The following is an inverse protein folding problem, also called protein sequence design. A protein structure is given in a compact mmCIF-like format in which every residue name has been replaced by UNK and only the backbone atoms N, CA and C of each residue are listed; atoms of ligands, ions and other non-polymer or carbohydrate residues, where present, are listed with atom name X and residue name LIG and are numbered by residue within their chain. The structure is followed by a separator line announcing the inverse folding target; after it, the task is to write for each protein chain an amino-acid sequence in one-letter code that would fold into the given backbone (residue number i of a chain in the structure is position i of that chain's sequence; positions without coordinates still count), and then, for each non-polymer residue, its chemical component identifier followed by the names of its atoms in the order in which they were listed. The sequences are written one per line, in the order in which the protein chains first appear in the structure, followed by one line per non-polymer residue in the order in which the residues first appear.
data_IF_460269836832
#
_entry.id   IF_460269836832
#
_cell.length_a   1.000
_cell.length_b   1.000
_cell.length_c   1.000
_cell.angle_alpha   90.00
_cell.angle_beta   90.00
_cell.angle_gamma   90.00
#
_symmetry.space_group_name_H-M   'P 1'
#
loop_
_entity.id
_entity.type
_entity.pdbx_description
1 polymer ?
#
# COMPACT_ATOMS: atom_id res chain seq x y z
N UNK A 1 66.12 -9.71 27.10
CA UNK A 1 65.28 -8.91 25.84
C UNK A 1 64.59 -9.96 25.31
N UNK A 2 63.65 -10.81 26.10
CA UNK A 2 62.78 -11.24 25.22
C UNK A 2 61.28 -10.38 25.49
N UNK A 3 61.33 -9.18 24.99
CA UNK A 3 60.24 -8.81 25.09
C UNK A 3 59.06 -8.40 25.05
N UNK A 4 58.27 -8.58 25.71
CA UNK A 4 56.96 -7.74 25.51
C UNK A 4 55.89 -7.61 24.39
N UNK A 5 56.38 -8.33 23.12
CA UNK A 5 55.62 -8.22 21.73
C UNK A 5 54.68 -9.75 21.69
N UNK A 6 55.10 -10.97 22.56
CA UNK A 6 54.01 -12.27 22.49
C UNK A 6 52.98 -11.88 23.16
N UNK A 7 52.67 -10.87 24.63
CA UNK A 7 51.69 -10.86 25.04
C UNK A 7 50.18 -9.74 24.50
N UNK A 8 50.83 -9.23 23.08
CA UNK A 8 50.35 -8.31 22.74
C UNK A 8 49.34 -9.31 21.72
N UNK A 9 49.82 -10.09 20.99
CA UNK A 9 49.26 -11.12 20.58
C UNK A 9 47.90 -11.85 20.76
N UNK A 10 47.86 -12.86 22.01
CA UNK A 10 47.24 -12.79 22.56
C UNK A 10 45.74 -12.70 23.23
N UNK A 11 45.89 -10.89 23.66
CA UNK A 11 45.31 -9.42 23.74
C UNK A 11 44.58 -9.59 22.51
N UNK A 12 45.08 -9.54 21.20
CA UNK A 12 44.70 -9.25 20.45
C UNK A 12 43.14 -10.49 19.87
N UNK A 13 44.08 -11.48 19.79
CA UNK A 13 42.50 -12.82 19.56
C UNK A 13 41.97 -13.01 20.90
N UNK A 14 41.99 -12.12 21.33
CA UNK A 14 40.73 -12.80 22.43
C UNK A 14 39.50 -11.41 22.40
N UNK A 15 40.35 -10.11 21.48
CA UNK A 15 39.68 -9.25 21.41
C UNK A 15 38.74 -9.39 19.78
N UNK A 16 39.42 -9.67 18.63
CA UNK A 16 39.06 -10.57 17.85
C UNK A 16 38.02 -11.72 17.83
N UNK A 17 38.18 -12.41 18.59
CA UNK A 17 37.59 -13.51 18.84
C UNK A 17 36.15 -13.15 19.73
N UNK A 18 35.87 -11.88 20.07
CA UNK A 18 34.62 -11.02 20.98
C UNK A 18 34.17 -10.08 20.33
N UNK A 19 34.62 -9.87 18.93
CA UNK A 19 33.49 -8.56 18.14
C UNK A 19 32.84 -9.28 17.49
N UNK A 20 32.82 -10.97 17.08
CA UNK A 20 31.97 -11.77 16.56
C UNK A 20 30.87 -11.80 18.06
N UNK A 21 30.33 -10.59 18.20
CA UNK A 21 28.81 -11.04 18.61
C UNK A 21 27.93 -11.21 17.59
N UNK A 22 27.88 -12.88 17.22
CA UNK A 22 26.55 -13.52 16.80
C UNK A 22 25.22 -12.34 16.98
N UNK A 23 25.03 -11.72 17.13
CA UNK A 23 23.56 -10.43 17.36
C UNK A 23 22.76 -11.48 16.57
N UNK A 24 21.75 -12.74 17.78
CA UNK A 24 21.12 -13.26 17.74
C UNK A 24 20.06 -12.45 16.26
N UNK A 25 20.19 -12.62 15.31
CA UNK A 25 19.31 -12.02 14.23
C UNK A 25 18.03 -11.80 14.60
N UNK A 26 17.60 -10.53 14.83
CA UNK A 26 15.93 -10.30 15.62
C UNK A 26 14.86 -11.56 14.93
N UNK A 27 14.33 -12.51 15.29
CA UNK A 27 13.31 -13.15 14.78
C UNK A 27 12.54 -12.52 13.62
N UNK A 28 12.16 -11.52 13.70
CA UNK A 28 11.09 -10.63 12.96
C UNK A 28 12.59 -10.10 11.96
N UNK A 29 13.51 -9.82 12.06
CA UNK A 29 14.33 -9.64 11.00
C UNK A 29 14.96 -10.89 10.07
N UNK A 30 14.66 -12.36 11.03
CA UNK A 30 15.79 -13.15 10.15
C UNK A 30 14.22 -13.48 9.29
N UNK A 31 12.92 -13.26 9.52
CA UNK A 31 11.78 -13.86 9.05
C UNK A 31 11.60 -12.33 7.52
N UNK A 32 12.34 -11.73 8.33
CA UNK A 32 11.85 -10.72 6.67
C UNK A 32 12.98 -10.74 5.45
N UNK A 33 14.40 -10.99 6.08
CA UNK A 33 15.53 -11.95 5.27
C UNK A 33 15.14 -12.73 4.31
N UNK A 34 14.31 -13.90 4.88
CA UNK A 34 14.06 -14.81 4.35
C UNK A 34 12.76 -14.72 3.03
N UNK A 35 12.02 -13.25 3.37
CA UNK A 35 10.82 -12.81 2.20
C UNK A 35 11.77 -12.18 1.52
N UNK A 36 12.54 -11.12 1.76
CA UNK A 36 13.23 -10.27 0.88
C UNK A 36 14.11 -11.34 -0.31
N UNK A 37 14.88 -12.34 0.29
CA UNK A 37 15.12 -13.50 -1.20
C UNK A 37 14.43 -14.09 -1.44
N UNK A 38 13.06 -13.76 -1.46
CA UNK A 38 11.94 -14.61 -2.31
C UNK A 38 11.65 -13.84 -3.78
N UNK A 39 11.43 -12.66 -3.10
CA UNK A 39 11.38 -11.41 -3.86
C UNK A 39 12.27 -11.79 -5.00
N UNK A 40 11.42 -11.61 -6.47
CA UNK A 40 12.53 -12.04 -7.84
C UNK A 40 12.17 -10.26 -8.43
N UNK A 41 13.48 -9.37 -8.60
CA UNK A 41 13.52 -8.17 -8.82
C UNK A 41 12.92 -8.16 -10.53
N UNK A 42 12.29 -7.26 -10.35
CA UNK A 42 12.07 -6.77 -11.95
C UNK A 42 12.46 -6.86 -13.17
N UNK A 43 12.80 -7.39 -14.51
CA UNK A 43 13.94 -6.83 -15.16
C UNK A 43 14.22 -5.74 -15.56
N UNK A 44 14.91 -4.61 -15.60
CA UNK A 44 15.42 -3.67 -16.13
C UNK A 44 15.22 -2.53 -14.70
N UNK A 45 14.59 -2.75 -13.52
CA UNK A 45 15.02 -2.15 -12.70
C UNK A 45 16.54 -1.83 -11.99
N UNK A 46 16.41 -1.02 -11.82
CA UNK A 46 17.80 0.15 -10.96
C UNK A 46 18.41 -0.74 -10.12
N UNK A 47 20.20 -0.45 -9.43
CA UNK A 47 20.44 -1.23 -8.45
C UNK A 47 19.93 -0.30 -7.62
N UNK A 48 19.79 1.33 -7.59
CA UNK A 48 19.67 2.49 -6.61
C UNK A 48 18.42 2.14 -6.52
N UNK A 49 17.41 1.95 -7.01
CA UNK A 49 15.78 1.60 -6.88
C UNK A 49 15.51 0.37 -5.66
N UNK A 50 16.20 -0.56 -6.47
CA UNK A 50 16.08 -1.78 -5.53
C UNK A 50 16.78 -1.79 -4.14
N UNK A 51 17.67 -1.13 -4.07
CA UNK A 51 18.12 -0.89 -2.84
C UNK A 51 17.60 0.16 -1.74
N UNK A 52 17.12 0.87 -2.70
CA UNK A 52 15.98 1.83 -1.80
C UNK A 52 14.67 1.11 -1.51
N UNK A 53 14.07 0.40 -2.53
CA UNK A 53 12.78 -0.08 -1.56
C UNK A 53 13.27 -1.54 -0.77
N UNK A 54 14.51 -2.21 -0.84
CA UNK A 54 14.51 -2.81 0.44
C UNK A 54 15.14 -2.19 1.33
N UNK A 55 15.16 -0.81 1.46
CA UNK A 55 15.29 -0.13 2.50
C UNK A 55 14.57 0.39 3.14
N UNK A 56 13.23 0.50 2.37
CA UNK A 56 11.70 0.69 2.65
C UNK A 56 11.32 -0.30 3.54
N UNK A 57 11.34 -0.88 2.91
CA UNK A 57 10.79 -2.64 3.00
C UNK A 57 11.44 -2.85 4.37
N UNK A 58 12.48 -3.10 4.84
CA UNK A 58 13.48 -3.38 6.28
C UNK A 58 12.90 -2.03 7.15
N UNK A 59 12.38 -0.56 6.89
CA UNK A 59 12.12 0.22 7.56
C UNK A 59 10.59 0.49 8.08
N UNK A 60 9.42 -0.30 7.01
CA UNK A 60 8.49 -0.48 7.89
C UNK A 60 7.99 -1.76 8.44
N UNK A 61 8.79 -3.25 8.52
CA UNK A 61 8.76 -4.31 8.92
C UNK A 61 8.81 -4.05 9.78
N UNK A 62 10.26 -3.80 10.16
CA UNK A 62 10.86 -3.02 11.18
C UNK A 62 10.19 -2.00 12.94
N UNK A 63 8.77 -1.21 12.05
CA UNK A 63 8.37 -0.60 12.80
C UNK A 63 7.54 -1.35 14.29
N UNK A 64 7.24 -0.71 15.20
CA UNK A 64 6.64 -0.89 16.27
C UNK A 64 5.28 -0.04 16.69
N UNK A 65 4.53 -0.61 17.16
CA UNK A 65 3.03 0.53 17.02
C UNK A 65 3.43 1.92 18.45
N UNK A 66 4.22 1.40 19.12
CA UNK A 66 5.32 2.30 20.03
C UNK A 66 6.07 3.04 19.89
N UNK A 67 6.83 2.79 18.81
CA UNK A 67 7.50 4.06 18.18
C UNK A 67 6.82 5.75 18.23
N UNK A 68 6.78 6.39 19.40
CA UNK A 68 6.06 7.07 19.64
C UNK A 68 5.87 8.61 18.48
N UNK A 69 7.23 8.74 18.11
CA UNK A 69 7.62 9.70 17.47
C UNK A 69 8.48 9.64 16.48
N UNK A 70 8.29 8.77 14.70
CA UNK A 70 9.04 8.93 13.71
C UNK A 70 8.83 8.89 12.45
N UNK A 71 8.60 9.71 11.64
CA UNK A 71 8.14 8.96 9.78
C UNK A 71 9.13 7.77 9.35
N UNK A 72 9.09 6.85 9.63
CA UNK A 72 9.04 5.52 9.26
C UNK A 72 9.86 6.04 7.94
N UNK A 73 9.44 6.30 6.77
CA UNK A 73 9.99 6.89 5.55
C UNK A 73 10.08 8.61 5.76
N UNK A 74 11.39 8.81 5.19
CA UNK A 74 11.54 9.92 4.41
C UNK A 74 10.61 10.88 3.41
N UNK A 75 9.94 12.17 2.92
CA UNK A 75 9.54 12.49 1.67
C UNK A 75 9.99 11.73 0.52
N UNK A 76 11.51 12.09 0.15
CA UNK A 76 12.17 11.19 -1.16
C UNK A 76 11.59 9.79 -1.22
N UNK A 77 11.40 9.40 -0.51
CA UNK A 77 11.32 8.14 -0.24
C UNK A 77 9.86 7.51 -0.69
N UNK A 78 9.04 8.29 0.13
CA UNK A 78 7.20 8.14 0.01
C UNK A 78 7.14 8.97 -1.83
N UNK A 79 7.75 10.04 -1.91
CA UNK A 79 7.61 10.02 -3.47
C UNK A 79 7.86 9.66 -4.82
N UNK A 80 9.22 9.24 -4.38
CA UNK A 80 10.00 7.43 -5.47
C UNK A 80 8.68 6.78 -5.27
N UNK A 81 8.38 6.20 -3.94
CA UNK A 81 7.30 5.05 -3.98
C UNK A 81 5.98 5.67 -4.50
N UNK A 82 5.58 6.80 -4.33
CA UNK A 82 4.46 6.68 -5.08
C UNK A 82 4.12 7.08 -7.06
N UNK A 83 5.63 7.72 -7.13
CA UNK A 83 5.70 8.07 -8.11
C UNK A 83 5.97 6.46 -9.23
N UNK A 84 6.43 5.34 -8.77
CA UNK A 84 6.45 3.98 -9.04
C UNK A 84 5.17 3.13 -9.16
N UNK A 85 4.58 3.60 -7.98
CA UNK A 85 3.23 2.96 -7.85
C UNK A 85 2.29 3.61 -9.00
N UNK A 86 2.43 4.78 -8.92
CA UNK A 86 1.11 5.47 -10.32
C UNK A 86 1.82 4.31 -11.68
N UNK A 87 3.08 4.65 -11.91
CA UNK A 87 3.56 3.52 -13.32
C UNK A 87 3.01 2.61 -13.38
N UNK A 88 3.11 1.79 -12.22
CA UNK A 88 2.46 0.18 -12.02
C UNK A 88 0.47 -0.06 -12.42
N UNK A 89 0.38 0.93 -11.69
CA UNK A 89 -1.88 0.93 -11.80
C UNK A 89 -1.73 1.40 -13.19
N UNK A 90 -1.14 2.18 -13.82
CA UNK A 90 -1.40 2.32 -15.22
C UNK A 90 -1.29 1.44 -16.33
N UNK A 91 -0.34 0.30 -15.70
CA UNK A 91 -0.14 -0.29 -16.71
C UNK A 91 -1.66 -1.60 -16.82
N UNK A 92 -2.07 -1.21 -15.28
CA UNK A 92 -3.80 -2.63 -15.27
C UNK A 92 -4.72 -1.71 -16.56
N UNK A 93 -5.66 -2.34 -16.40
CA UNK A 93 -7.02 -1.97 -16.48
C UNK A 93 -7.90 -1.11 -15.27
N UNK A 94 -9.04 -0.54 -15.52
CA UNK A 94 -9.65 0.01 -14.89
C UNK A 94 -10.69 -0.37 -14.08
N UNK A 95 -10.96 -1.49 -14.64
CA UNK A 95 -11.34 -3.04 -14.62
C UNK A 95 -11.14 -4.04 -14.67
N UNK A 96 -10.44 -4.77 -13.92
CA UNK A 96 -9.07 -5.82 -13.45
C UNK A 96 -10.21 -7.24 -13.63
N UNK A 97 -9.61 -8.29 -14.52
CA UNK A 97 -10.12 -9.40 -14.49
C UNK A 97 -9.27 -10.72 -13.50
N UNK A 98 -9.30 -10.83 -12.55
CA UNK A 98 -8.41 -11.60 -11.75
C UNK A 98 -9.02 -13.31 -11.78
N UNK A 99 -7.78 -14.04 -12.08
CA UNK A 99 -8.70 -15.42 -11.31
C UNK A 99 -8.12 -15.99 -10.24
N UNK A 100 -8.94 -17.01 -9.64
CA UNK A 100 -8.63 -17.85 -8.26
C UNK A 100 -7.42 -18.33 -8.62
N UNK A 101 -6.93 -18.88 -7.32
CA UNK A 101 -7.02 -18.64 -6.16
C UNK A 101 -6.85 -17.50 -5.44
N UNK A 102 -7.70 -16.17 -5.13
CA UNK A 102 -7.15 -15.05 -4.83
C UNK A 102 -7.50 -14.81 -3.02
N UNK A 103 -7.08 -13.91 -2.25
CA UNK A 103 -7.65 -13.52 -0.72
C UNK A 103 -7.92 -11.90 -0.92
N UNK A 104 -9.54 -11.49 -1.08
CA UNK A 104 -9.52 -10.38 -0.95
C UNK A 104 -9.99 -9.69 0.65
N UNK A 105 -9.28 -8.77 0.80
CA UNK A 105 -9.22 -7.61 1.53
C UNK A 105 -10.28 -6.43 1.41
N UNK A 106 -11.25 -6.35 2.48
CA UNK A 106 -11.67 -5.50 3.00
C UNK A 106 -10.84 -3.87 3.28
N UNK A 107 -11.44 -2.97 4.27
CA UNK A 107 -10.88 -1.45 4.39
C UNK A 107 -9.82 -2.00 5.12
N UNK A 108 -8.73 -0.78 5.30
CA UNK A 108 -7.87 -0.83 6.28
C UNK A 108 -7.57 0.54 7.21
N UNK A 109 -8.08 1.67 6.57
CA UNK A 109 -7.82 2.77 7.29
C UNK A 109 -6.64 3.44 7.87
N UNK A 110 -5.86 3.00 7.19
CA UNK A 110 -4.37 3.67 8.23
C UNK A 110 -3.51 2.51 9.39
N UNK A 111 -4.23 1.59 9.27
CA UNK A 111 -4.05 0.48 9.98
C UNK A 111 -2.87 -0.38 10.08
N UNK A 112 -1.78 0.36 9.83
CA UNK A 112 -0.35 -0.18 8.81
C UNK A 112 -0.04 -1.42 9.86
N UNK A 113 -0.44 -1.87 11.25
CA UNK A 113 0.62 -3.16 11.82
C UNK A 113 -0.47 -3.99 11.58
N UNK A 114 -1.73 -4.34 11.36
CA UNK A 114 -2.61 -5.17 10.88
C UNK A 114 -2.59 -5.34 9.43
N UNK A 115 -2.49 -4.45 8.68
CA UNK A 115 -1.63 -4.35 7.06
C UNK A 115 -0.63 -5.27 7.26
N UNK A 116 0.68 -5.08 8.32
CA UNK A 116 1.30 -6.47 8.23
C UNK A 116 1.40 -7.60 8.53
N UNK A 117 0.23 -7.57 8.97
CA UNK A 117 -0.28 -8.83 9.50
C UNK A 117 -1.07 -9.76 9.17
N UNK A 118 -1.68 -9.30 7.87
CA UNK A 118 -1.94 -9.60 6.97
C UNK A 118 -1.45 -9.87 5.92
N UNK A 119 -0.53 -9.07 5.40
CA UNK A 119 0.59 -9.56 4.75
C UNK A 119 1.74 -10.86 5.04
N UNK A 120 1.89 -11.29 6.54
CA UNK A 120 2.49 -11.92 7.45
C UNK A 120 1.97 -13.62 7.11
N UNK A 121 0.92 -13.27 7.36
CA UNK A 121 -0.66 -14.76 6.81
C UNK A 121 -0.53 -14.83 5.98
N UNK A 122 -0.66 -14.02 5.02
CA UNK A 122 -0.58 -14.11 3.42
C UNK A 122 0.82 -14.71 2.76
N UNK A 123 1.67 -15.06 3.35
CA UNK A 123 2.92 -14.90 3.43
C UNK A 123 3.45 -14.18 1.50
N UNK A 124 3.42 -12.84 2.15
CA UNK A 124 3.86 -12.08 1.27
C UNK A 124 3.29 -12.24 -0.19
N UNK A 125 2.08 -12.32 -0.73
CA UNK A 125 2.18 -12.67 -2.43
C UNK A 125 2.29 -12.23 -3.29
N UNK A 126 3.04 -12.37 -4.47
CA UNK A 126 3.72 -11.89 -5.58
C UNK A 126 2.92 -10.56 -6.60
N UNK A 127 1.64 -10.87 -6.61
CA UNK A 127 0.76 -10.16 -6.93
C UNK A 127 -0.25 -9.66 -6.41
N UNK A 128 -0.70 -8.37 -6.36
CA UNK A 128 -1.64 -7.72 -4.92
C UNK A 128 -2.31 -6.57 -6.34
N UNK A 129 -3.57 -6.72 -6.14
CA UNK A 129 -4.17 -5.66 -6.69
C UNK A 129 -4.96 -4.77 -5.61
N UNK A 130 -4.84 -3.69 -6.48
CA UNK A 130 -5.83 -2.34 -5.49
C UNK A 130 -6.80 -1.37 -6.32
N UNK A 131 -7.58 -2.23 -5.37
CA UNK A 131 -8.94 -1.13 -5.97
C UNK A 131 -8.94 0.38 -5.26
N UNK A 132 -9.89 1.08 -5.78
CA UNK A 132 -10.06 2.57 -5.28
C UNK A 132 -11.00 2.54 -4.28
N UNK A 133 -11.43 3.13 -2.99
CA UNK A 133 -12.44 3.17 -2.10
C UNK A 133 -12.35 4.98 -2.12
N UNK A 134 -13.59 4.89 -1.48
CA UNK A 134 -14.17 6.68 -1.47
C UNK A 134 -13.35 7.80 -0.40
N UNK A 135 -12.25 6.95 0.19
CA UNK A 135 -11.47 7.86 1.43
C UNK A 135 -9.70 7.61 0.05
N UNK A 136 -10.22 7.00 -0.79
CA UNK A 136 -9.05 7.52 -2.52
C UNK A 136 -9.32 8.58 -3.01
N UNK A 137 -10.51 9.47 -2.56
CA UNK A 137 -10.57 10.71 -3.08
C UNK A 137 -10.46 11.90 -2.72
N UNK A 138 -10.11 13.40 -3.07
CA UNK A 138 -9.59 14.05 -2.92
C UNK A 138 -10.65 15.43 -1.85
N UNK A 139 -11.80 14.82 -1.83
CA UNK A 139 -12.91 15.37 -0.65
C UNK A 139 -12.79 14.87 0.45
N UNK A 140 -12.63 13.59 0.35
CA UNK A 140 -12.88 12.47 1.72
C UNK A 140 -11.68 12.83 2.39
N UNK A 141 -10.53 12.55 1.88
CA UNK A 141 -9.35 12.05 2.51
C UNK A 141 -8.55 13.53 3.04
N UNK A 142 -9.32 14.73 2.65
CA UNK A 142 -9.01 15.86 3.10
C UNK A 142 -9.84 16.41 4.18
N UNK A 143 -10.97 15.64 4.33
CA UNK A 143 -12.13 16.28 5.07
C UNK A 143 -11.52 15.16 6.91
N UNK A 144 -11.44 13.79 6.12
CA UNK A 144 -11.12 12.63 7.08
C UNK A 144 -9.60 12.49 7.63
N UNK A 145 -8.86 13.42 7.86
CA UNK A 145 -7.75 13.56 8.31
C UNK A 145 -6.14 13.35 7.42
N UNK A 146 -6.15 12.59 6.75
CA UNK A 146 -5.25 11.86 5.63
C UNK A 146 -4.33 13.30 5.26
N UNK A 147 -5.01 14.72 4.87
CA UNK A 147 -4.32 15.86 4.23
C UNK A 147 -4.11 16.31 5.64
N UNK A 148 -4.27 16.54 7.00
CA UNK A 148 -4.19 16.77 8.26
C UNK A 148 -2.44 16.15 8.51
N UNK A 149 -2.67 14.90 8.05
CA UNK A 149 -1.80 13.68 8.35
C UNK A 149 -0.63 14.13 7.79
N UNK A 150 -0.37 14.45 6.45
CA UNK A 150 0.18 14.42 5.69
C UNK A 150 1.00 15.78 6.26
N UNK A 151 0.27 16.93 6.32
CA UNK A 151 0.49 18.47 7.36
C UNK A 151 1.72 18.15 8.19
N UNK A 152 1.00 17.84 8.96
CA UNK A 152 1.82 17.57 10.60
C UNK A 152 2.83 16.34 10.44
N UNK A 153 2.95 15.94 9.80
CA UNK A 153 4.08 14.57 9.75
C UNK A 153 5.12 15.24 8.75
N UNK A 154 4.85 15.93 7.33
CA UNK A 154 5.76 16.75 6.86
C UNK A 154 5.44 18.04 6.93
N UNK A 155 5.82 19.04 7.60
CA UNK A 155 6.06 20.09 7.45
C UNK A 155 6.13 21.03 6.64
N UNK A 156 7.24 20.71 6.20
CA UNK A 156 8.24 21.28 4.66
C UNK A 156 7.52 21.10 3.71
N UNK A 157 6.76 20.40 3.28
CA UNK A 157 6.39 19.87 1.95
C UNK A 157 5.21 18.48 1.95
N UNK A 158 4.48 17.90 3.30
CA UNK A 158 3.38 17.62 3.29
C UNK A 158 1.98 17.73 2.32
N UNK A 159 1.71 18.84 1.66
CA UNK A 159 0.93 19.24 1.12
C UNK A 159 1.34 18.71 -0.04
N UNK A 160 2.53 18.79 -0.65
CA UNK A 160 3.08 18.40 -2.00
C UNK A 160 2.98 16.90 -1.84
N UNK A 161 3.19 16.68 -1.10
CA UNK A 161 3.49 14.89 -1.06
C UNK A 161 1.89 14.39 -0.77
N UNK A 162 0.80 15.15 -0.01
CA UNK A 162 -0.76 14.58 -0.46
C UNK A 162 -1.51 14.73 -1.74
N UNK A 163 -0.67 15.96 -2.34
CA UNK A 163 -1.27 16.03 -3.62
C UNK A 163 -0.52 14.97 -4.58
N UNK A 164 0.97 14.42 -4.43
CA UNK A 164 1.56 12.98 -4.96
C UNK A 164 0.72 11.82 -4.31
N UNK A 165 -0.08 11.57 -3.62
CA UNK A 165 -1.23 10.93 -2.89
C UNK A 165 -2.38 10.67 -4.06
N UNK A 166 -2.77 12.00 -4.69
CA UNK A 166 -3.79 12.28 -4.95
C UNK A 166 -3.61 11.70 -6.46
N UNK A 167 -2.55 11.89 -7.30
CA UNK A 167 -2.20 11.24 -8.64
C UNK A 167 -1.67 10.38 -8.21
N UNK A 168 -1.62 9.45 -7.30
CA UNK A 168 -1.76 7.83 -6.98
C UNK A 168 -2.84 6.87 -7.03
N UNK A 169 -3.64 7.74 -6.37
CA UNK A 169 -5.61 7.34 -5.94
C UNK A 169 -6.35 7.16 -7.71
N UNK A 170 -5.78 8.73 -8.16
CA UNK A 170 -6.22 8.75 -9.45
C UNK A 170 -6.31 7.37 -10.51
N UNK A 171 -4.87 6.98 -10.01
CA UNK A 171 -4.81 5.73 -11.01
C UNK A 171 -5.17 4.64 -10.29
N UNK A 172 -6.32 4.62 -9.40
CA UNK A 172 -6.29 3.24 -8.66
C UNK A 172 -7.60 2.71 -9.86
N UNK A 173 -7.59 0.99 -9.89
CA UNK A 173 -8.99 0.26 -10.71
C UNK A 173 -9.94 0.64 -9.57
N UNK A 174 -11.21 0.51 -10.21
CA UNK A 174 -12.32 0.79 -9.52
C UNK A 174 -12.91 -0.35 -9.17
N UNK A 175 -13.46 -1.08 -10.02
CA UNK A 175 -13.73 -2.49 -10.17
C UNK A 175 -12.97 -3.52 -10.75
N UNK A 176 -13.09 -4.98 -9.99
CA UNK A 176 -12.44 -6.39 -10.10
C UNK A 176 -13.58 -7.43 -10.57
N UNK A 177 -13.26 -8.03 -11.48
CA UNK A 177 -14.22 -9.26 -11.72
C UNK A 177 -12.97 -10.55 -11.72
N UNK A 178 -13.91 -11.50 -10.32
CA UNK A 178 -13.01 -12.43 -9.94
C UNK A 178 -13.96 -13.93 -10.28
N UNK A 179 -12.65 -14.30 -10.81
CA UNK A 179 -13.06 -15.85 -11.81
C UNK A 179 -14.24 -15.63 -12.51
N UNK A 180 -14.85 -14.92 -13.21
CA UNK A 180 -15.66 -14.70 -13.99
C UNK A 180 -17.46 -14.45 -13.21
N UNK A 181 -16.77 -14.65 -11.81
CA UNK A 181 -18.65 -14.65 -11.26
C UNK A 181 -18.68 -13.47 -9.86
N UNK A 182 -17.80 -13.24 -9.40
CA UNK A 182 -17.85 -12.10 -8.30
C UNK A 182 -16.97 -10.47 -8.78
N UNK A 183 -18.29 -10.18 -8.95
CA UNK A 183 -18.02 -8.81 -9.03
C UNK A 183 -17.04 -7.86 -7.74
N UNK A 184 -16.30 -7.28 -7.86
CA UNK A 184 -15.86 -6.44 -6.14
C UNK A 184 -15.53 -5.01 -6.68
N UNK A 185 -16.53 -4.08 -6.06
CA UNK A 185 -15.99 -2.65 -5.81
C UNK A 185 -16.34 -2.50 -4.55
N UNK A 186 -15.50 -1.19 -4.18
CA UNK A 186 -15.27 -1.04 -2.84
C UNK A 186 -16.78 -0.59 -1.74
N UNK A 187 -17.71 0.02 -2.56
CA UNK A 187 -18.89 -0.02 -1.93
C UNK A 187 -19.59 -1.21 -2.62
N UNK A 188 -20.89 -0.53 -3.71
CA UNK A 188 -21.68 -1.60 -4.23
C UNK A 188 -22.26 -1.48 -5.82
N UNK A 189 -23.38 -1.40 -6.18
CA UNK A 189 -23.40 -1.49 -7.53
C UNK A 189 -24.30 0.18 -7.98
N UNK A 190 -24.12 0.68 -9.51
CA UNK A 190 -24.85 1.61 -9.53
C UNK A 190 -25.80 0.94 -10.83
N UNK A 191 -27.28 2.25 -11.00
CA UNK A 191 -28.24 2.06 -11.84
C UNK A 191 -27.69 1.85 -13.42
N UNK A 192 -26.49 2.87 -13.13
CA UNK A 192 -25.88 3.04 -14.36
C UNK A 192 -24.88 2.01 -14.88
N UNK A 193 -24.76 1.46 -14.08
CA UNK A 193 -23.88 -0.40 -14.47
C UNK A 193 -25.17 -1.26 -15.31
N UNK A 194 -25.13 -0.43 -16.29
CA UNK A 194 -26.03 -1.86 -17.54
C UNK A 194 -24.90 -2.67 -18.26
N UNK A 195 -23.50 -2.57 -18.19
CA UNK A 195 -22.79 -3.47 -18.96
C UNK A 195 -21.23 -2.86 -18.28
N UNK A 196 -19.92 -3.92 -18.13
CA UNK A 196 -19.08 -3.95 -18.15
C UNK A 196 -18.10 -3.12 -19.18
N UNK A 197 -18.63 -3.09 -20.43
CA UNK A 197 -18.06 -2.28 -21.50
C UNK A 197 -17.57 -1.09 -20.67
N UNK A 198 -19.08 -0.28 -20.48
CA UNK A 198 -18.54 0.83 -19.76
C UNK A 198 -17.54 1.50 -18.94
N UNK A 199 -16.46 0.39 -18.44
CA UNK A 199 -15.13 0.24 -17.92
C UNK A 199 -14.25 0.78 -19.27
N UNK A 200 -14.22 0.46 -20.26
CA UNK A 200 -13.22 0.38 -21.32
C UNK A 200 -13.56 2.24 -21.88
N UNK A 201 -14.35 2.88 -21.75
CA UNK A 201 -14.31 4.12 -21.73
C UNK A 201 -13.97 5.32 -20.63
N UNK A 202 -13.41 4.58 -19.52
CA UNK A 202 -13.04 5.09 -18.53
C UNK A 202 -11.17 5.55 -18.33
N UNK A 203 -11.37 6.64 -18.77
CA UNK A 203 -9.62 6.58 -19.10
C UNK A 203 -8.97 7.01 -17.70
N UNK A 204 -7.59 6.26 -16.91
CA UNK A 204 -6.89 7.09 -16.12
C UNK A 204 -5.83 8.17 -16.34
N UNK A 205 -5.02 8.48 -15.86
CA UNK A 205 -5.69 8.66 -14.44
C UNK A 205 -7.26 9.80 -14.72
N UNK A 206 -7.71 9.52 -12.89
CA UNK A 206 -9.49 10.34 -13.15
C UNK A 206 -9.41 10.68 -11.81
N UNK A 207 -10.57 11.72 -11.44
CA UNK A 207 -11.21 12.33 -10.47
C UNK A 207 -12.77 11.43 -10.21
N UNK A 208 -12.64 11.31 -9.16
CA UNK A 208 -14.62 10.89 -9.07
C UNK A 208 -15.47 11.89 -8.87
N UNK A 209 -15.76 12.13 -9.37
CA UNK A 209 -17.52 13.26 -8.92
C UNK A 209 -18.32 12.67 -7.97
N UNK A 210 -19.03 13.48 -7.76
CA UNK A 210 -19.74 13.49 -6.49
C UNK A 210 -21.18 12.48 -6.69
N UNK A 211 -21.33 12.60 -8.53
CA UNK A 211 -22.38 11.61 -9.00
C UNK A 211 -21.95 10.60 -9.80
N UNK A 212 -22.79 9.90 -10.40
CA UNK A 212 -22.88 8.80 -12.11
C UNK A 212 -21.84 7.85 -11.16
N UNK A 213 -22.19 6.93 -12.32
CA UNK A 213 -21.12 5.29 -12.03
C UNK A 213 -20.06 5.16 -10.99
N UNK A 214 -18.86 6.07 -11.47
CA UNK A 214 -17.61 5.85 -10.49
C UNK A 214 -17.81 6.18 -9.25
N UNK A 215 -18.77 7.27 -8.93
CA UNK A 215 -19.11 7.60 -7.19
C UNK A 215 -20.13 6.73 -6.76
N UNK A 216 -20.88 5.80 -7.31
CA UNK A 216 -21.41 4.65 -6.95
C UNK A 216 -20.80 3.66 -6.74
N UNK A 217 -19.96 2.68 -7.48
CA UNK A 217 -19.00 2.39 -7.18
C UNK A 217 -18.13 2.17 -6.25
N UNK A 218 -17.96 3.39 -5.74
CA UNK A 218 -17.29 3.37 -4.28
C UNK A 218 -18.02 3.87 -2.97
N UNK A 219 -19.17 4.20 -2.98
CA UNK A 219 -20.02 4.80 -1.97
C UNK A 219 -21.55 3.82 -2.00
N UNK A 220 -21.83 3.03 -2.84
CA UNK A 220 -23.43 2.42 -2.37
C UNK A 220 -23.35 1.76 -1.25
N UNK A 221 -24.00 1.30 -1.04
CA UNK A 221 -24.18 0.57 0.14
C UNK A 221 -25.72 -0.76 0.11
N UNK A 222 -25.58 -1.83 0.41
CA UNK A 222 -26.78 -2.69 0.33
C UNK A 222 -28.33 -2.01 0.87
N UNK A 223 -29.24 -2.28 -0.26
CA UNK A 223 -30.62 -2.08 0.69
C UNK A 223 -30.93 -3.21 1.56
N UNK A 224 -31.59 -2.26 2.90
CA UNK A 224 -32.72 -4.01 3.46
C UNK A 224 -33.92 -3.98 3.17
N UNK A 225 -34.25 -3.15 2.17
CA UNK A 225 -35.71 -3.24 1.22
C UNK A 225 -35.92 -3.48 0.43
N UNK A 226 -36.50 -4.29 -0.50
CA UNK A 226 -36.56 -4.88 -1.36
C UNK A 226 -36.69 -3.63 -2.84
N UNK A 227 -35.51 -3.62 -4.07
CA UNK A 227 -35.82 -3.44 -5.34
C UNK A 227 -36.05 -2.42 -5.83
N UNK A 228 -35.50 -0.82 -4.86
CA UNK A 228 -35.35 0.66 -5.69
C UNK A 228 -33.64 1.08 -4.78
N UNK A 229 -33.50 1.37 -5.88
CA UNK A 229 -32.33 2.28 -5.22
C UNK A 229 -32.64 3.57 -4.26
N UNK A 230 -32.15 4.14 -3.99
CA UNK A 230 -33.03 4.95 -2.52
C UNK A 230 -31.60 6.05 -2.24
N UNK A 231 -31.70 7.23 -2.14
CA UNK A 231 -30.64 8.12 -1.82
C UNK A 231 -30.10 7.80 -0.35
N UNK A 232 -28.66 7.77 -0.92
CA UNK A 232 -27.61 6.78 0.31
C UNK A 232 -27.55 8.23 1.75
N UNK A 233 -27.97 7.39 2.79
CA UNK A 233 -27.97 8.65 4.19
C UNK A 233 -26.52 9.10 4.03
N UNK A 234 -24.97 8.39 3.27
CA UNK A 234 -23.92 9.37 3.42
C UNK A 234 -23.87 10.71 2.63
N UNK A 235 -25.33 10.85 2.19
CA UNK A 235 -25.49 12.20 1.00
C UNK A 235 -24.73 11.95 -0.12
N UNK A 236 -23.89 11.35 -0.97
CA UNK A 236 -23.83 10.94 -2.12
C UNK A 236 -23.84 9.44 -2.20
N UNK A 237 -24.06 8.99 -3.42
CA UNK A 237 -24.65 7.93 -4.50
C UNK A 237 -26.38 7.19 -3.62
N UNK A 238 -26.61 5.83 -3.79
CA UNK A 238 -27.81 5.38 -3.76
C UNK A 238 -27.27 4.23 -2.36
N UNK A 239 -28.71 3.61 -2.06
CA UNK A 239 -28.87 2.31 -1.12
C UNK A 239 -29.58 1.27 -2.38
N UNK A 240 -28.66 0.20 -2.35
CA UNK A 240 -28.97 -0.32 -3.99
C UNK A 240 -29.30 -2.08 -2.84
#
# INVERSE_FOLDING_TARGET
MKSIASRRIQGIQSLLGKVRSSREINPKERALMAEIRRYKRPPGMSDTLARMLEGVIKKIWMSTPNTKHRHILNHDEMREICLRTRELLLLEPCFLKVEPPITIVGDVHGQLYDMLEIMNFLRFPQEIYLLRGNHETRCVNRQYGFYDECKRKFPRNGIELWTTFQHVFNCLPVAALVGSRIFCAHGGISEDLVSFKQFERVYRPTDICDIGLLCDLIWSDPSTTNDLYEPSPRGVSAVS
#
